data_IF_648489525537
#
_entry.id   IF_648489525537
#
_cell.length_a   1.000
_cell.length_b   1.000
_cell.length_c   1.000
_cell.angle_alpha   90.00
_cell.angle_beta   90.00
_cell.angle_gamma   90.00
#
_symmetry.space_group_name_H-M   'P 1'
#
loop_
_entity.id
_entity.type
_entity.pdbx_description
1 polymer ?
#
# COMPACT_ATOMS: atom_id res chain seq x y z
N UNK A 1 12.97 20.17 -16.30
CA UNK A 1 11.88 20.50 -16.59
C UNK A 1 11.01 21.34 -16.55
N UNK A 2 10.29 22.09 -17.04
CA UNK A 2 9.70 23.22 -15.99
C UNK A 2 8.60 22.89 -15.29
N UNK A 3 8.68 23.60 -14.23
CA UNK A 3 8.32 23.48 -13.03
C UNK A 3 6.56 23.60 -13.51
N UNK A 4 5.91 24.31 -14.28
CA UNK A 4 4.49 24.35 -14.89
C UNK A 4 3.96 22.92 -15.81
N UNK A 5 4.90 22.57 -16.11
CA UNK A 5 4.64 21.09 -16.51
C UNK A 5 4.30 20.19 -16.02
N UNK A 6 4.97 19.67 -14.21
CA UNK A 6 5.18 18.66 -13.51
C UNK A 6 3.87 19.23 -12.53
N UNK A 7 3.31 20.24 -12.42
CA UNK A 7 2.05 20.67 -11.62
C UNK A 7 1.10 20.36 -12.64
N UNK A 8 1.45 20.61 -14.08
CA UNK A 8 0.10 20.31 -15.07
C UNK A 8 -0.22 18.89 -14.82
N UNK A 9 1.04 18.28 -14.94
CA UNK A 9 0.56 16.63 -15.20
C UNK A 9 0.08 15.91 -13.61
N UNK A 10 0.74 16.64 -12.80
CA UNK A 10 -0.32 15.90 -10.97
C UNK A 10 -1.49 16.22 -11.33
N UNK A 11 -1.80 17.55 -11.52
CA UNK A 11 -3.13 18.12 -11.47
C UNK A 11 -4.19 17.02 -12.33
N UNK A 12 -3.57 17.01 -14.24
CA UNK A 12 -4.64 16.06 -14.89
C UNK A 12 -4.64 14.25 -13.80
N UNK A 13 -3.23 13.81 -12.98
CA UNK A 13 -3.50 12.93 -13.10
C UNK A 13 -4.27 12.60 -11.39
N UNK A 14 -4.54 13.63 -10.76
CA UNK A 14 -5.53 13.91 -9.83
C UNK A 14 -6.84 14.00 -9.70
N UNK A 15 -7.09 14.95 -11.46
CA UNK A 15 -8.35 14.90 -11.51
C UNK A 15 -8.91 13.48 -12.34
N UNK A 16 -8.50 12.90 -12.97
CA UNK A 16 -8.47 11.26 -13.75
C UNK A 16 -8.88 10.71 -12.85
N UNK A 17 -8.16 10.48 -11.16
CA UNK A 17 -7.72 9.13 -9.77
C UNK A 17 -9.07 9.52 -9.69
N UNK A 18 -9.90 11.14 -9.06
CA UNK A 18 -10.94 11.26 -8.86
C UNK A 18 -11.80 11.13 -9.29
N UNK A 19 -12.25 11.40 -10.97
CA UNK A 19 -13.41 11.48 -11.76
C UNK A 19 -13.61 9.67 -11.65
N UNK A 20 -12.91 8.64 -11.91
CA UNK A 20 -12.88 7.16 -11.63
C UNK A 20 -13.34 6.97 -10.23
N UNK A 21 -12.83 7.51 -9.05
CA UNK A 21 -13.74 7.24 -7.68
C UNK A 21 -14.79 7.98 -7.84
N UNK A 22 -15.52 8.83 -8.37
CA UNK A 22 -16.83 9.29 -7.95
C UNK A 22 -17.77 8.51 -8.59
N UNK A 23 -16.96 7.64 -10.15
CA UNK A 23 -18.27 6.65 -11.13
C UNK A 23 -18.15 5.66 -10.26
N UNK A 24 -16.94 4.91 -9.69
CA UNK A 24 -17.23 3.73 -8.71
C UNK A 24 -17.47 3.35 -7.40
N UNK A 25 -17.56 5.08 -7.05
CA UNK A 25 -18.31 4.85 -5.57
C UNK A 25 -19.39 4.91 -4.92
N UNK A 26 -20.43 4.83 -6.00
CA UNK A 26 -21.82 4.79 -6.54
C UNK A 26 -22.56 2.92 -5.69
N UNK A 27 -23.43 3.59 -4.53
CA UNK A 27 -24.00 2.59 -3.98
C UNK A 27 -22.69 1.98 -3.09
N UNK A 28 -21.58 2.43 -2.87
CA UNK A 28 -21.05 1.74 -1.75
C UNK A 28 -21.05 1.42 -0.25
N UNK A 29 -21.08 0.71 -0.04
CA UNK A 29 -21.43 0.34 1.62
C UNK A 29 -19.97 -0.68 2.20
N UNK A 30 -19.98 -1.05 3.95
CA UNK A 30 -18.88 -1.24 4.25
C UNK A 30 -18.37 -2.63 3.31
N UNK A 31 -18.96 -3.94 2.87
CA UNK A 31 -18.54 -4.71 2.29
C UNK A 31 -18.26 -4.82 1.27
N UNK A 32 -18.72 -3.69 0.13
CA UNK A 32 -17.91 -3.06 -0.91
C UNK A 32 -16.76 -2.03 -0.82
N UNK A 33 -16.50 -1.53 0.39
CA UNK A 33 -15.58 -0.78 0.06
C UNK A 33 -14.64 -1.44 0.87
N UNK A 34 -14.57 -2.71 2.04
CA UNK A 34 -13.43 -3.30 2.53
C UNK A 34 -12.87 -4.30 2.08
N UNK A 35 -14.13 -5.47 1.18
CA UNK A 35 -13.70 -6.52 0.94
C UNK A 35 -14.74 -6.73 -0.37
N UNK A 36 -14.69 -5.80 -1.27
CA UNK A 36 -15.07 -4.98 -2.87
C UNK A 36 -16.06 -6.63 -3.20
N UNK A 37 -17.60 -6.71 -2.00
CA UNK A 37 -18.13 -7.84 -2.02
C UNK A 37 -17.88 -9.52 -2.67
N UNK A 38 -15.90 -9.80 -2.48
CA UNK A 38 -15.39 -10.70 -2.87
C UNK A 38 -15.70 -11.46 -4.03
N UNK A 39 -16.09 -10.14 -4.57
CA UNK A 39 -16.59 -10.64 -6.19
C UNK A 39 -15.31 -9.90 -7.24
N UNK A 40 -14.05 -9.12 -6.87
CA UNK A 40 -12.85 -8.64 -7.80
C UNK A 40 -12.32 -9.94 -8.24
N UNK A 41 -12.39 -9.29 -10.02
CA UNK A 41 -10.82 -10.37 -10.30
C UNK A 41 -9.77 -10.57 -9.77
N UNK A 42 -9.39 -11.58 -9.89
CA UNK A 42 -7.87 -11.70 -9.41
C UNK A 42 -6.41 -11.33 -9.85
N UNK A 43 -6.88 -10.91 -11.30
CA UNK A 43 -6.16 -9.80 -11.71
C UNK A 43 -6.31 -8.13 -11.39
N UNK A 44 -7.56 -8.20 -11.17
CA UNK A 44 -7.23 -6.43 -10.58
C UNK A 44 -6.85 -6.39 -9.15
N UNK A 45 -6.82 -7.73 -8.42
CA UNK A 45 -6.35 -7.46 -6.90
C UNK A 45 -4.97 -7.21 -6.69
N UNK A 46 -4.67 -8.59 -7.55
CA UNK A 46 -3.23 -8.52 -8.18
C UNK A 46 -2.57 -7.31 -8.25
N UNK A 47 -2.56 -6.06 -9.61
CA UNK A 47 -2.53 -5.56 -9.55
C UNK A 47 -2.51 -4.04 -8.72
N UNK A 48 -3.41 -4.34 -7.68
CA UNK A 48 -4.01 -3.31 -6.58
C UNK A 48 -2.58 -3.48 -5.75
N UNK A 49 -2.35 -5.33 -5.42
CA UNK A 49 -1.76 -5.87 -4.81
C UNK A 49 -0.11 -5.12 -4.74
N UNK A 50 0.38 -5.19 -5.49
CA UNK A 50 1.48 -4.71 -6.22
C UNK A 50 2.33 -3.39 -5.81
N UNK A 51 0.64 -2.85 -6.18
CA UNK A 51 0.56 -1.18 -6.74
C UNK A 51 0.92 -0.49 -4.93
N UNK A 52 0.00 -1.25 -3.86
CA UNK A 52 -0.20 -0.93 -2.73
C UNK A 52 1.52 -1.04 -1.74
N UNK A 53 1.99 -2.58 -2.43
CA UNK A 53 3.66 -2.96 -1.65
C UNK A 53 4.55 -1.52 -1.85
N UNK A 54 4.23 -1.05 -3.14
CA UNK A 54 5.64 0.01 -3.78
C UNK A 54 5.23 0.84 -3.70
N UNK A 55 6.10 2.04 -3.39
CA UNK A 55 6.02 4.07 -2.71
C UNK A 55 6.85 4.12 -3.94
N UNK A 56 6.77 5.79 -3.84
CA UNK A 56 7.47 6.53 -4.29
C UNK A 56 9.27 6.70 -3.55
N UNK A 57 9.21 6.11 -2.36
CA UNK A 57 10.86 5.96 -1.41
C UNK A 57 10.94 4.34 -1.70
N UNK A 58 10.25 3.50 -2.49
CA UNK A 58 11.05 2.29 -2.91
C UNK A 58 11.86 2.77 -3.90
N UNK A 59 10.92 3.63 -5.54
CA UNK A 59 11.40 4.47 -6.71
C UNK A 59 12.69 5.44 -6.35
N UNK A 60 12.92 5.91 -4.97
CA UNK A 60 13.76 6.59 -4.96
C UNK A 60 14.91 5.83 -3.95
N UNK A 61 14.62 5.27 -3.39
CA UNK A 61 15.84 4.71 -2.29
C UNK A 61 16.46 3.29 -2.57
N UNK A 62 15.87 2.73 -3.81
CA UNK A 62 16.26 1.24 -4.11
C UNK A 62 16.79 1.67 -5.18
N UNK A 63 17.28 2.47 -6.01
CA UNK A 63 18.61 2.98 -6.92
C UNK A 63 19.39 3.77 -6.24
N UNK A 64 19.40 4.46 -5.40
CA UNK A 64 20.55 4.80 -4.37
C UNK A 64 20.96 3.95 -3.86
N UNK A 65 20.77 2.96 -3.00
CA UNK A 65 20.82 1.96 -2.42
C UNK A 65 22.04 0.99 -3.29
N UNK A 66 21.33 1.04 -4.68
CA UNK A 66 22.66 -0.35 -5.67
C UNK A 66 23.50 0.83 -6.01
N UNK A 67 23.69 2.25 -6.19
CA UNK A 67 24.98 3.14 -6.30
C UNK A 67 26.08 2.06 -5.03
N UNK A 68 25.61 2.18 -4.07
CA UNK A 68 26.40 1.63 -3.04
C UNK A 68 26.80 0.72 -2.35
N UNK A 69 25.42 -0.37 -2.93
CA UNK A 69 25.56 -1.71 -2.39
C UNK A 69 25.54 -2.82 -3.11
N UNK A 70 25.31 -2.42 -4.46
CA UNK A 70 25.42 -3.07 -5.69
C UNK A 70 23.91 -4.17 -5.40
N UNK A 71 23.78 -4.99 -6.18
CA UNK A 71 22.02 -5.72 -5.59
C UNK A 71 21.80 -6.42 -4.73
N UNK A 72 22.66 -5.89 -3.11
CA UNK A 72 22.58 -6.41 -2.18
C UNK A 72 20.87 -6.47 -1.79
N UNK A 73 19.84 -5.52 -2.00
CA UNK A 73 18.48 -5.60 -2.22
C UNK A 73 17.93 -6.60 -2.46
N UNK A 74 18.88 -7.33 -3.85
CA UNK A 74 17.90 -8.78 -4.05
C UNK A 74 17.67 -9.59 -3.50
N UNK A 75 18.15 -9.78 -2.30
CA UNK A 75 17.90 -10.68 -1.14
C UNK A 75 17.02 -10.39 -0.28
N UNK A 76 16.34 -9.09 -0.28
CA UNK A 76 15.77 -8.92 0.32
C UNK A 76 13.71 -9.28 -0.69
N UNK A 77 14.25 -8.71 -1.39
CA UNK A 77 13.53 -9.57 -3.49
C UNK A 77 12.86 -10.90 -2.98
N UNK A 78 14.34 -11.52 -2.77
CA UNK A 78 13.89 -13.11 -2.56
C UNK A 78 13.06 -13.73 -1.48
N UNK A 79 13.37 -13.13 -0.30
CA UNK A 79 12.60 -13.10 0.85
C UNK A 79 10.73 -13.08 0.85
N UNK A 80 10.45 -11.63 -0.29
CA UNK A 80 9.34 -11.47 -0.14
C UNK A 80 8.79 -12.60 -1.10
N UNK A 81 9.29 -13.17 -2.10
CA UNK A 81 8.46 -14.49 -2.56
C UNK A 81 8.39 -15.63 -2.09
N UNK A 82 9.15 -15.97 -0.88
CA UNK A 82 9.07 -17.19 0.18
C UNK A 82 7.65 -16.71 1.06
N UNK A 83 7.54 -15.25 1.76
CA UNK A 83 6.24 -14.59 2.55
C UNK A 83 5.37 -14.57 1.54
N UNK A 84 5.40 -14.02 0.98
CA UNK A 84 4.01 -14.39 -0.15
C UNK A 84 3.35 -16.07 -0.23
N UNK A 85 4.28 -16.45 -0.56
CA UNK A 85 4.01 -18.06 -0.65
C UNK A 85 3.31 -18.61 0.36
N UNK A 86 3.80 -18.12 1.66
CA UNK A 86 3.41 -18.52 2.90
C UNK A 86 1.80 -17.86 3.21
N UNK A 87 1.84 -16.44 2.82
CA UNK A 87 0.40 -15.65 2.42
C UNK A 87 -0.11 -15.94 1.68
N UNK A 88 -0.34 -16.53 0.53
CA UNK A 88 -0.88 -17.28 -0.30
C UNK A 88 -1.48 -18.63 -0.13
N UNK A 89 -0.65 -19.66 0.67
CA UNK A 89 -0.75 -21.21 0.85
C UNK A 89 -1.62 -21.25 2.75
N UNK A 90 -1.20 -20.27 3.04
CA UNK A 90 -1.36 -20.80 4.83
C UNK A 90 -2.54 -19.57 5.40
N UNK A 91 -2.04 -18.49 5.30
CA UNK A 91 -2.85 -17.17 6.02
C UNK A 91 -4.07 -16.62 4.89
N UNK A 92 -3.95 -16.43 3.65
CA UNK A 92 -5.35 -16.16 2.89
C UNK A 92 -6.30 -17.36 2.85
N UNK A 93 -6.17 -19.03 2.91
CA UNK A 93 -7.02 -19.61 3.28
C UNK A 93 -7.95 -19.64 4.29
N UNK A 94 -7.07 -19.34 5.36
CA UNK A 94 -7.10 -18.99 6.91
C UNK A 94 -8.54 -17.57 7.15
N UNK A 95 -8.51 -16.65 6.22
CA UNK A 95 -8.82 -15.60 6.68
C UNK A 95 -10.46 -15.61 5.85
N UNK A 96 -9.86 -16.02 4.82
CA UNK A 96 -11.49 -16.51 4.17
C UNK A 96 -12.49 -17.56 4.80
N UNK A 97 -11.87 -18.49 5.44
CA UNK A 97 -12.34 -19.50 6.21
C UNK A 97 -13.10 -18.60 7.44
N UNK A 98 -12.36 -17.35 7.64
CA UNK A 98 -12.98 -17.00 8.89
C UNK A 98 -13.80 -15.69 8.88
N UNK A 99 -14.33 -15.88 7.58
CA UNK A 99 -14.67 -14.39 6.77
C UNK A 99 -14.70 -13.30 7.27
N UNK A 100 -13.36 -12.78 7.83
CA UNK A 100 -12.35 -11.56 8.42
C UNK A 100 -12.20 -10.37 7.48
N UNK A 101 -12.74 -9.10 7.72
CA UNK A 101 -12.53 -8.15 7.19
C UNK A 101 -11.14 -7.55 7.87
N UNK A 102 -10.68 -7.77 8.91
CA UNK A 102 -9.80 -7.24 9.65
C UNK A 102 -8.45 -8.53 10.10
N UNK A 103 -7.66 -8.38 9.56
CA UNK A 103 -6.47 -9.66 9.85
C UNK A 103 -6.18 -9.54 11.18
N UNK A 104 -6.23 -8.16 12.44
CA UNK A 104 -6.57 -8.11 13.46
C UNK A 104 -7.22 -9.26 14.23
N UNK A 105 -8.86 -8.78 13.85
CA UNK A 105 -9.67 -9.65 14.30
C UNK A 105 -9.48 -11.43 14.46
N UNK A 106 -8.42 -11.42 13.88
CA UNK A 106 -8.06 -13.14 13.94
C UNK A 106 -7.01 -13.36 15.48
N UNK A 107 -6.62 -12.39 15.71
CA UNK A 107 -6.13 -12.17 16.84
C UNK A 107 -6.93 -11.75 18.37
N UNK A 108 -8.03 -11.31 18.20
CA UNK A 108 -9.11 -11.48 19.11
C UNK A 108 -10.07 -13.08 19.28
N UNK A 109 -9.89 -13.48 18.36
CA UNK A 109 -10.66 -14.79 18.32
C UNK A 109 -9.85 -15.86 18.87
N UNK A 110 -8.75 -15.87 18.84
CA UNK A 110 -7.40 -16.18 19.46
C UNK A 110 -6.88 -16.37 20.42
N UNK A 111 -6.62 -15.40 20.80
CA UNK A 111 -6.22 -14.86 22.30
C UNK A 111 -6.52 -13.78 22.82
N UNK A 112 -7.76 -13.23 22.23
CA UNK A 112 -8.68 -12.05 23.12
C UNK A 112 -8.18 -10.95 22.82
N UNK A 113 -9.20 -9.76 23.51
CA UNK A 113 -8.98 -8.33 23.12
C UNK A 113 -8.14 -7.50 23.02
N UNK A 114 -6.75 -8.19 24.21
CA UNK A 114 -5.87 -7.03 24.37
C UNK A 114 -4.79 -7.65 23.10
N UNK A 115 -4.41 -8.59 22.48
CA UNK A 115 -3.85 -9.08 21.51
C UNK A 115 -4.11 -8.87 20.30
N UNK A 116 -6.06 -8.20 19.82
CA UNK A 116 -6.62 -7.45 18.96
C UNK A 116 -6.18 -5.53 19.21
N UNK A 117 -6.36 -5.62 20.26
CA UNK A 117 -5.80 -4.13 20.53
C UNK A 117 -4.84 -3.82 20.24
N UNK A 118 -3.89 -4.46 20.81
CA UNK A 118 -2.24 -4.03 20.42
C UNK A 118 -1.42 -4.55 19.23
N UNK A 119 -2.82 -5.90 18.36
CA UNK A 119 -2.10 -6.01 17.17
C UNK A 119 -2.31 -4.64 16.03
N UNK A 120 -4.18 -4.55 16.18
CA UNK A 120 -4.35 -3.02 15.93
C UNK A 120 -3.62 -1.77 15.89
N UNK A 121 -3.28 -1.24 16.82
CA UNK A 121 -2.68 -0.63 17.18
C UNK A 121 -1.23 -0.04 16.94
N UNK A 122 -0.33 -1.41 16.79
CA UNK A 122 0.79 -1.11 16.19
C UNK A 122 0.35 -0.60 14.68
N UNK A 123 0.04 -1.46 14.03
CA UNK A 123 -0.73 -1.45 12.63
C UNK A 123 -0.96 -0.19 12.04
N UNK A 124 -2.31 0.55 12.78
CA UNK A 124 -2.35 2.19 12.85
C UNK A 124 -0.92 2.46 12.94
N UNK A 125 -0.25 2.35 14.09
CA UNK A 125 1.42 3.37 14.28
C UNK A 125 1.82 3.21 13.28
N UNK A 126 1.73 1.99 12.82
CA UNK A 126 3.17 1.78 11.73
C UNK A 126 2.37 2.45 10.12
N UNK A 127 1.58 2.14 10.08
CA UNK A 127 1.24 3.09 8.98
C UNK A 127 0.71 4.85 8.98
N UNK A 128 0.41 4.75 10.05
CA UNK A 128 1.36 6.43 9.99
C UNK A 128 2.27 6.59 9.97
N UNK A 129 3.25 6.46 10.39
CA UNK A 129 4.61 6.41 10.28
C UNK A 129 5.00 6.40 8.89
N UNK A 130 4.41 5.49 8.28
CA UNK A 130 4.79 5.10 7.18
C UNK A 130 4.65 6.28 6.19
N UNK A 131 2.75 6.84 6.49
CA UNK A 131 2.05 7.70 5.59
C UNK A 131 3.23 8.85 5.82
N UNK A 132 3.33 9.13 6.67
CA UNK A 132 4.18 10.21 7.28
C UNK A 132 6.04 10.84 6.55
N UNK A 133 6.43 9.54 6.58
CA UNK A 133 7.87 9.41 5.86
C UNK A 133 7.32 9.72 4.07
N UNK A 134 6.55 8.92 3.58
CA UNK A 134 6.42 9.18 2.47
C UNK A 134 5.78 10.73 1.65
N UNK A 135 4.81 11.44 2.81
CA UNK A 135 4.39 12.90 2.27
C UNK A 135 5.78 13.39 2.39
N UNK A 136 6.83 13.25 3.65
CA UNK A 136 7.86 14.28 3.71
C UNK A 136 8.50 13.88 2.70
N UNK A 137 8.99 12.94 1.79
CA UNK A 137 9.61 12.39 0.65
C UNK A 137 9.12 13.45 -0.35
N UNK A 138 8.05 12.90 -0.76
CA UNK A 138 6.91 14.02 -2.02
C UNK A 138 7.15 15.31 -1.84
N UNK A 139 7.35 15.95 -0.79
CA UNK A 139 7.63 17.39 -0.44
C UNK A 139 8.97 17.73 -0.58
N UNK A 140 9.48 16.84 -0.67
CA UNK A 140 11.55 17.01 -0.36
C UNK A 140 11.60 16.91 -2.11
N UNK A 141 10.84 16.14 -2.72
CA UNK A 141 11.12 16.20 -4.26
C UNK A 141 10.42 17.20 -4.80
N UNK A 142 9.51 17.77 -4.58
CA UNK A 142 8.40 19.00 -5.31
C UNK A 142 9.49 20.47 -4.51
N UNK A 143 9.57 20.47 -3.44
CA UNK A 143 10.52 21.83 -3.21
C UNK A 143 12.39 21.40 -4.66
N UNK A 144 12.88 20.42 -4.37
CA UNK A 144 14.07 20.79 -5.03
C UNK A 144 13.41 20.81 -6.71
N UNK A 145 12.42 19.77 -7.47
CA UNK A 145 12.00 20.07 -8.76
C UNK A 145 11.30 20.94 -9.10
N UNK A 146 10.40 21.32 -8.25
CA UNK A 146 9.62 22.72 -8.59
C UNK A 146 10.02 24.46 -8.10
N UNK A 147 10.18 23.91 -6.41
CA UNK A 147 10.32 25.87 -6.11
C UNK A 147 11.66 25.40 -5.98
N UNK A 148 12.95 24.69 -6.13
CA UNK A 148 14.29 25.47 -6.35
C UNK A 148 14.89 25.23 -7.69
N UNK A 149 14.34 24.88 -8.80
CA UNK A 149 14.55 24.50 -9.92
C UNK A 149 14.87 25.59 -10.74
#
# INVERSE_FOLDING_TARGET
MSPYLVIFIIVIYFLLLISISYFTSKNANNDTFFLGNRKSPWYIVAFGMISASLSGVTFISVPGWVVDSNFSYMQMVLGYLLGYAIIANVLMPMYYRLNLTSIYTYLGQRFGNYSYKTGASFFLLSRIIGASFRLFLVANVLQITVFNA
#
